data_IF_322520237717
#
_entry.id   IF_322520237717
#
_cell.length_a   1.000
_cell.length_b   1.000
_cell.length_c   1.000
_cell.angle_alpha   90.00
_cell.angle_beta   90.00
_cell.angle_gamma   90.00
#
_symmetry.space_group_name_H-M   'P 1'
#
loop_
_entity.id
_entity.type
_entity.pdbx_description
1 polymer ?
#
# COMPACT_ATOMS: atom_id res chain seq x y z
N UNK A 1 8.01 4.25 -21.79
CA UNK A 1 8.77 3.18 -20.02
C UNK A 1 8.28 4.17 -18.98
N UNK A 2 8.16 5.53 -19.13
CA UNK A 2 7.36 6.15 -17.71
C UNK A 2 5.73 5.88 -17.99
N UNK A 3 5.08 6.01 -18.76
CA UNK A 3 3.98 5.20 -19.01
C UNK A 3 2.96 4.01 -18.51
N UNK A 4 4.05 3.02 -18.65
CA UNK A 4 3.64 1.92 -18.29
C UNK A 4 3.77 1.59 -16.78
N UNK A 5 5.27 2.06 -16.42
CA UNK A 5 5.57 1.55 -15.15
C UNK A 5 4.23 2.83 -14.29
N UNK A 6 3.82 3.54 -14.71
CA UNK A 6 2.96 4.64 -13.69
C UNK A 6 1.33 4.07 -13.53
N UNK A 7 0.57 3.02 -14.95
CA UNK A 7 0.26 2.53 -15.03
C UNK A 7 0.38 0.95 -14.34
N UNK A 8 1.41 0.29 -14.31
CA UNK A 8 1.38 -0.83 -13.42
C UNK A 8 1.76 -0.32 -11.67
N UNK A 9 2.47 0.71 -11.54
CA UNK A 9 2.38 1.07 -9.69
C UNK A 9 1.16 1.19 -9.52
N UNK A 10 0.16 2.43 -10.18
CA UNK A 10 -1.00 2.51 -9.43
C UNK A 10 -2.02 1.57 -9.22
N UNK A 11 -2.49 0.57 -10.15
CA UNK A 11 -3.12 -0.53 -10.51
C UNK A 11 -2.93 -1.51 -9.38
N UNK A 12 -1.43 -1.58 -9.19
CA UNK A 12 -0.99 -2.63 -7.87
C UNK A 12 -1.17 -1.92 -6.65
N UNK A 13 -0.86 -0.26 -6.79
CA UNK A 13 -1.04 0.00 -5.57
C UNK A 13 -1.89 0.10 -4.71
N UNK A 14 -3.16 0.62 -5.48
CA UNK A 14 -4.69 0.54 -5.00
C UNK A 14 -5.08 -0.63 -4.93
N UNK A 15 -4.79 -1.56 -5.23
CA UNK A 15 -5.19 -3.02 -5.11
C UNK A 15 -4.74 -3.84 -3.58
N UNK A 16 -3.69 -3.22 -3.36
CA UNK A 16 -2.80 -3.72 -1.92
C UNK A 16 -3.17 -2.68 -0.91
N UNK A 17 -3.18 -1.22 -1.23
CA UNK A 17 -3.34 -0.07 -0.16
C UNK A 17 -4.36 -0.70 0.11
N UNK A 18 -5.66 -0.42 -0.49
CA UNK A 18 -6.86 -0.57 -0.03
C UNK A 18 -7.70 -1.19 0.72
N UNK A 19 -7.66 -2.93 0.62
CA UNK A 19 -7.74 -3.53 2.06
C UNK A 19 -6.41 -3.84 3.07
N UNK A 20 -5.51 -3.52 2.95
CA UNK A 20 -5.19 -3.20 3.90
C UNK A 20 -4.88 -1.91 4.65
N UNK A 21 -5.31 -0.98 4.03
CA UNK A 21 -5.77 0.70 4.73
C UNK A 21 -7.45 -0.33 5.67
N UNK A 22 -8.15 -0.36 4.60
CA UNK A 22 -9.20 -1.12 5.36
C UNK A 22 -9.31 -1.93 6.80
N UNK A 23 -8.51 -2.82 6.79
CA UNK A 23 -8.29 -3.90 7.69
C UNK A 23 -7.29 -2.73 8.98
N UNK A 24 -6.43 -2.50 8.81
CA UNK A 24 -6.21 -1.21 9.82
C UNK A 24 -6.64 -0.28 10.65
N UNK A 25 -7.66 0.45 9.61
CA UNK A 25 -8.40 1.31 10.65
C UNK A 25 -9.57 0.69 11.19
N UNK A 26 -9.99 -0.71 10.59
CA UNK A 26 -11.49 -1.56 11.06
C UNK A 26 -11.02 -1.98 11.87
N UNK A 27 -9.37 -2.33 12.75
CA UNK A 27 -9.25 -2.67 13.79
C UNK A 27 -8.69 -1.44 14.53
N UNK A 28 -8.87 -0.62 14.70
CA UNK A 28 -8.34 0.53 15.78
C UNK A 28 -8.99 0.78 16.92
N UNK A 29 -8.06 0.26 17.76
CA UNK A 29 -9.14 0.21 19.25
C UNK A 29 -10.03 1.42 19.27
N UNK A 30 -9.61 2.84 18.92
CA UNK A 30 -10.48 4.22 18.73
C UNK A 30 -11.58 3.76 17.88
N UNK A 31 -11.76 3.40 17.40
CA UNK A 31 -12.95 3.00 16.44
C UNK A 31 -13.87 2.04 16.97
N UNK A 32 -13.66 0.79 17.63
CA UNK A 32 -14.55 -0.35 17.86
C UNK A 32 -14.81 -0.39 19.21
N UNK A 33 -13.81 0.09 20.35
CA UNK A 33 -14.22 0.01 21.40
C UNK A 33 -15.10 1.12 22.42
N UNK A 34 -15.26 2.45 21.32
CA UNK A 34 -15.53 3.20 22.21
C UNK A 34 -16.70 4.14 20.93
N UNK A 35 -17.66 3.99 20.90
CA UNK A 35 -18.72 4.39 19.52
C UNK A 35 -19.32 6.00 19.69
N UNK A 36 -19.93 5.89 20.99
CA UNK A 36 -20.70 7.17 21.55
C UNK A 36 -19.95 8.24 22.71
N UNK A 37 -18.37 8.03 22.73
CA UNK A 37 -17.31 9.43 23.04
C UNK A 37 -16.85 10.34 21.75
N UNK A 38 -17.41 9.54 20.26
CA UNK A 38 -16.33 10.18 19.37
C UNK A 38 -16.49 11.24 19.16
N UNK A 39 -17.94 12.17 19.41
CA UNK A 39 -18.12 13.61 18.97
C UNK A 39 -17.07 14.46 19.59
N UNK A 40 -16.84 14.13 20.51
CA UNK A 40 -15.87 15.26 21.18
C UNK A 40 -14.24 15.47 20.66
N UNK A 41 -14.13 14.19 20.27
CA UNK A 41 -13.06 13.58 19.64
C UNK A 41 -12.49 13.34 18.21
N UNK A 42 -13.13 14.09 17.17
CA UNK A 42 -13.20 14.08 16.16
C UNK A 42 -11.85 14.31 15.37
N UNK A 43 -11.01 15.02 16.70
CA UNK A 43 -9.54 15.36 15.76
C UNK A 43 -8.78 13.84 16.21
N UNK A 44 -9.06 13.44 17.09
CA UNK A 44 -8.22 12.22 17.38
C UNK A 44 -8.54 10.95 15.93
N UNK A 45 -9.57 10.71 15.73
CA UNK A 45 -10.24 10.09 15.09
C UNK A 45 -9.26 10.70 13.33
N UNK A 46 -9.79 12.01 13.36
CA UNK A 46 -9.23 12.44 11.80
C UNK A 46 -7.67 12.40 11.83
N UNK A 47 -6.91 12.42 12.49
CA UNK A 47 -5.08 12.29 13.04
C UNK A 47 -5.00 11.03 12.31
N UNK A 48 -5.70 9.64 13.55
CA UNK A 48 -5.73 8.25 12.68
C UNK A 48 -5.64 8.12 11.43
N UNK A 49 -6.72 8.24 11.03
CA UNK A 49 -7.25 8.35 9.51
C UNK A 49 -6.23 8.48 8.44
N UNK A 50 -5.84 9.93 8.80
CA UNK A 50 -4.68 10.28 8.23
C UNK A 50 -3.20 9.71 8.26
N UNK A 51 -3.11 9.26 9.24
CA UNK A 51 -1.70 8.62 9.79
C UNK A 51 -1.79 7.48 9.34
N UNK A 52 -2.32 6.65 9.33
CA UNK A 52 -2.28 5.42 8.44
C UNK A 52 -2.56 5.48 6.95
N UNK A 53 -3.17 6.45 6.45
CA UNK A 53 -3.17 6.88 5.24
C UNK A 53 -1.73 7.16 4.49
N UNK A 54 -0.88 7.70 5.24
CA UNK A 54 0.29 8.17 5.13
C UNK A 54 1.45 6.82 4.94
N UNK A 55 1.02 6.34 6.49
CA UNK A 55 2.05 4.76 6.67
C UNK A 55 1.93 4.00 5.55
N UNK A 56 0.86 3.26 5.67
CA UNK A 56 0.07 2.45 4.67
C UNK A 56 0.28 2.47 3.25
N UNK A 57 0.41 3.91 2.99
CA UNK A 57 0.35 4.58 1.45
C UNK A 57 2.31 4.56 1.18
N UNK A 58 3.05 4.99 2.34
CA UNK A 58 4.26 5.13 2.22
C UNK A 58 4.91 3.85 2.21
N UNK A 59 4.38 2.69 2.74
CA UNK A 59 4.68 1.01 3.16
C UNK A 59 4.71 0.50 1.52
N UNK A 60 3.49 0.88 1.06
CA UNK A 60 3.12 0.23 -0.03
C UNK A 60 3.50 0.83 -1.36
N UNK A 61 4.08 1.64 -1.53
CA UNK A 61 4.63 2.52 -2.59
C UNK A 61 6.18 1.80 -2.24
N UNK A 62 6.79 2.13 -1.07
CA UNK A 62 8.32 1.45 -1.06
C UNK A 62 8.05 0.03 -1.67
N UNK A 63 7.43 -0.65 -1.24
CA UNK A 63 7.27 -2.08 -1.38
C UNK A 63 7.54 -2.42 -2.94
N UNK A 64 6.48 -1.87 -3.42
CA UNK A 64 6.09 -1.41 -5.29
C UNK A 64 6.91 -1.24 -6.09
N UNK A 65 8.03 -0.21 -5.28
CA UNK A 65 8.93 0.66 -6.07
C UNK A 65 10.63 -0.31 -5.74
N UNK A 66 10.78 -0.88 -4.97
CA UNK A 66 11.49 -2.61 -4.99
C UNK A 66 11.60 -3.26 -5.38
N UNK A 67 9.44 -3.77 -5.90
CA UNK A 67 9.35 -4.95 -6.65
C UNK A 67 9.91 -4.83 -8.03
N UNK A 68 9.36 -3.73 -8.45
CA UNK A 68 9.57 -3.27 -9.78
C UNK A 68 11.16 -2.76 -10.06
N UNK A 69 11.65 -2.39 -9.22
CA UNK A 69 13.06 -2.55 -9.33
C UNK A 69 14.11 -4.35 -9.05
N UNK A 70 13.70 -5.01 -8.64
CA UNK A 70 14.04 -5.89 -8.63
C UNK A 70 13.18 -6.85 -9.58
N UNK A 71 12.18 -6.66 -9.96
CA UNK A 71 11.80 -7.40 -11.41
C UNK A 71 12.49 -6.65 -12.90
N UNK A 72 12.86 -5.68 -12.61
CA UNK A 72 13.49 -5.22 -13.73
C UNK A 72 15.23 -5.98 -13.79
N UNK A 73 15.84 -6.44 -12.73
CA UNK A 73 17.21 -6.64 -12.68
C UNK A 73 17.28 -8.44 -13.27
N UNK A 74 16.33 -9.15 -12.63
CA UNK A 74 16.02 -10.15 -12.70
C UNK A 74 15.18 -10.71 -14.42
N UNK A 75 14.84 -9.83 -14.77
CA UNK A 75 13.94 -9.72 -16.19
C UNK A 75 15.23 -10.32 -17.56
N UNK A 76 16.73 -10.06 -17.31
CA UNK A 76 17.34 -10.76 -17.94
C UNK A 76 17.89 -12.06 -17.61
N UNK A 77 17.86 -12.34 -16.32
CA UNK A 77 18.29 -13.79 -16.03
C UNK A 77 17.22 -14.84 -16.53
N UNK A 78 15.73 -14.62 -15.97
CA UNK A 78 14.64 -15.60 -16.69
C UNK A 78 14.93 -15.48 -18.09
N UNK A 79 15.64 -14.74 -18.83
CA UNK A 79 15.62 -14.95 -20.49
C UNK A 79 16.33 -15.54 -20.90
N UNK A 80 17.30 -15.93 -20.47
CA UNK A 80 18.61 -16.69 -20.74
C UNK A 80 18.44 -18.47 -20.03
N UNK A 81 17.63 -18.41 -18.65
CA UNK A 81 17.54 -19.63 -18.63
C UNK A 81 16.34 -20.38 -19.65
N UNK A 82 15.43 -19.75 -20.08
CA UNK A 82 14.64 -19.92 -21.13
C UNK A 82 15.03 -20.33 -22.20
N UNK A 83 16.39 -19.98 -22.42
CA UNK A 83 16.99 -19.83 -24.19
C UNK A 83 17.70 -21.27 -23.85
N UNK A 84 18.07 -21.94 -22.86
CA UNK A 84 18.97 -23.07 -22.88
C UNK A 84 18.49 -24.60 -22.12
N UNK A 85 16.71 -24.54 -22.15
CA UNK A 85 15.94 -25.53 -22.45
C UNK A 85 15.06 -25.14 -23.35
#
# INVERSE_FOLDING_TARGET
>A
MKSEFKRYFWKRFWLIFVPLYLMAIGNESYIVSNPLMQLEDYGSFLFFIVFYFIGYGAITAGILHLLWRGGRRMGPLNREEKVRE
#
